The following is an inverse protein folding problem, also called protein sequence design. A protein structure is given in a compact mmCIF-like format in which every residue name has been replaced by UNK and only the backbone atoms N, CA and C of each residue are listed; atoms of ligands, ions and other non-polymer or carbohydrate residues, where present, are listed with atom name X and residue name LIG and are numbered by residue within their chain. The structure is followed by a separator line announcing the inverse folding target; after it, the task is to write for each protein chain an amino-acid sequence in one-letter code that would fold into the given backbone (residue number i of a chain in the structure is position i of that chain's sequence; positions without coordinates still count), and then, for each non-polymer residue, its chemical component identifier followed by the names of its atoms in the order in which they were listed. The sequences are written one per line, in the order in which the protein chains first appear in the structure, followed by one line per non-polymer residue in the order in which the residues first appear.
data_IF_389925436231
#
_entry.id   IF_389925436231
#
_cell.length_a   1.000
_cell.length_b   1.000
_cell.length_c   1.000
_cell.angle_alpha   90.00
_cell.angle_beta   90.00
_cell.angle_gamma   90.00
#
_symmetry.space_group_name_H-M   'P 1'
#
loop_
_entity.id
_entity.type
_entity.pdbx_description
1 polymer ?
#
# COMPACT_ATOMS: atom_id res chain seq x y z
N UNK A 1 -6.67 -11.71 3.78
CA UNK A 1 -5.86 -10.37 3.24
C UNK A 1 -5.77 -10.01 5.01
N UNK A 2 -5.29 -8.86 5.06
CA UNK A 2 -4.86 -7.75 6.18
C UNK A 2 -5.20 -6.21 5.75
N UNK A 3 -5.61 -5.41 7.13
CA UNK A 3 -5.48 -4.40 7.02
C UNK A 3 -4.28 -3.28 6.12
N UNK A 4 -2.48 -4.31 6.85
CA UNK A 4 -1.74 -3.55 5.95
C UNK A 4 -1.50 -3.54 4.96
N UNK A 5 -1.77 -4.87 4.26
CA UNK A 5 -1.92 -5.64 2.79
C UNK A 5 -2.58 -4.78 1.96
N UNK A 6 -4.23 -4.21 2.63
CA UNK A 6 -4.94 -3.56 1.68
C UNK A 6 -4.53 -2.24 1.50
N UNK A 7 -3.94 -1.29 2.83
CA UNK A 7 -3.31 -0.09 2.38
C UNK A 7 -2.62 -0.03 1.77
N UNK A 8 -1.00 -0.58 1.57
CA UNK A 8 -0.37 -0.94 1.13
C UNK A 8 -0.75 -1.15 -0.85
N UNK A 9 -1.76 -2.01 -0.87
CA UNK A 9 -2.42 -2.36 -1.90
C UNK A 9 -3.38 -1.10 -2.88
N UNK A 10 -3.36 -0.38 -2.00
CA UNK A 10 -4.27 1.43 -2.39
C UNK A 10 -3.47 1.97 -2.90
N UNK A 11 -2.30 2.19 -2.29
CA UNK A 11 -1.39 3.10 -2.76
C UNK A 11 -0.90 2.79 -4.23
N UNK A 12 -0.38 1.17 -4.73
CA UNK A 12 0.11 0.58 -5.19
C UNK A 12 -1.14 0.86 -6.73
N UNK A 13 -2.35 0.27 -6.45
CA UNK A 13 -3.15 0.72 -7.12
C UNK A 13 -3.26 2.46 -7.82
N UNK A 14 -3.42 2.97 -7.07
CA UNK A 14 -3.33 4.41 -7.03
C UNK A 14 -2.05 4.62 -8.31
N UNK A 15 -0.91 4.64 -8.05
CA UNK A 15 0.31 4.53 -8.77
C UNK A 15 0.23 4.09 -9.80
N UNK A 16 -0.64 2.91 -10.39
CA UNK A 16 -0.52 1.93 -11.47
C UNK A 16 -1.45 2.14 -12.56
N UNK A 17 -2.56 3.15 -11.78
CA UNK A 17 -3.81 3.86 -12.41
C UNK A 17 -2.84 5.28 -13.43
N UNK A 18 -1.81 5.51 -12.84
CA UNK A 18 -1.70 6.68 -13.55
C UNK A 18 -0.72 6.42 -14.84
N UNK A 19 -1.40 6.93 -15.85
CA UNK A 19 -0.65 6.88 -17.63
C UNK A 19 0.69 7.15 -17.77
N UNK A 20 0.68 8.08 -17.60
CA UNK A 20 2.42 9.03 -17.58
C UNK A 20 3.41 9.08 -15.91
N UNK A 21 4.63 8.77 -16.45
CA UNK A 21 5.63 8.60 -15.88
C UNK A 21 6.10 10.04 -15.44
N UNK A 22 7.10 9.83 -14.64
CA UNK A 22 8.01 10.94 -14.06
C UNK A 22 7.17 12.34 -13.19
N UNK A 23 5.81 11.91 -13.10
CA UNK A 23 5.20 12.91 -12.11
C UNK A 23 5.26 13.07 -10.67
N UNK A 24 4.78 14.18 -10.52
CA UNK A 24 5.55 14.69 -8.97
C UNK A 24 4.11 14.31 -8.72
N UNK A 25 3.76 13.65 -6.94
CA UNK A 25 2.52 12.80 -6.49
C UNK A 25 3.14 12.95 -5.44
N UNK A 26 1.83 13.61 -4.66
CA UNK A 26 1.20 13.41 -3.15
C UNK A 26 1.10 12.84 -2.71
N UNK A 27 1.32 11.57 -1.97
CA UNK A 27 0.41 10.42 -1.32
C UNK A 27 -0.12 10.67 0.61
N UNK A 28 -1.61 11.06 0.45
CA UNK A 28 -1.93 11.40 1.74
C UNK A 28 -2.75 9.60 1.90
N UNK A 29 -1.79 9.35 3.79
CA UNK A 29 -2.39 7.91 4.11
C UNK A 29 -2.34 8.26 5.25
N UNK A 30 -3.36 7.52 5.91
CA UNK A 30 -3.51 7.15 7.92
C UNK A 30 -2.43 5.62 8.13
N UNK A 31 -2.19 5.15 6.89
CA UNK A 31 -1.22 4.09 7.19
C UNK A 31 0.58 4.46 8.06
N UNK A 32 0.61 4.43 9.22
CA UNK A 32 1.58 5.00 9.60
C UNK A 32 2.82 3.19 9.04
N UNK A 33 2.23 2.35 8.92
CA UNK A 33 3.38 1.17 8.03
C UNK A 33 3.82 1.81 6.67
N UNK A 34 3.17 2.09 6.11
CA UNK A 34 3.58 2.16 4.62
C UNK A 34 4.45 3.62 4.51
N UNK A 35 3.89 4.62 5.47
CA UNK A 35 4.89 6.10 5.43
C UNK A 35 6.04 5.45 5.83
N UNK A 36 6.19 5.12 6.97
CA UNK A 36 7.71 5.13 7.78
C UNK A 36 8.15 4.06 7.32
N UNK A 37 7.78 2.80 6.64
CA UNK A 37 8.67 1.82 5.74
C UNK A 37 9.00 2.78 4.09
N UNK A 38 8.46 3.73 3.99
CA UNK A 38 8.76 4.81 2.63
C UNK A 38 10.12 5.64 3.44
N UNK A 39 9.86 6.59 4.18
CA UNK A 39 10.04 7.77 4.85
C UNK A 39 11.26 7.43 5.70
N UNK A 40 11.26 6.18 6.34
CA UNK A 40 12.79 5.75 6.75
C UNK A 40 13.51 4.88 6.35
N UNK A 41 13.12 4.64 4.93
CA UNK A 41 14.01 4.33 3.95
C UNK A 41 14.34 2.08 3.90
N UNK A 42 13.22 1.59 4.87
CA UNK A 42 13.52 0.31 5.26
C UNK A 42 13.38 -0.27 4.11
N UNK A 43 12.14 0.12 3.23
CA UNK A 43 11.77 -0.60 2.10
C UNK A 43 13.34 -0.91 0.96
N UNK A 44 13.95 -0.22 1.02
CA UNK A 44 15.06 -0.09 0.35
C UNK A 44 15.78 -1.08 0.72
N UNK A 45 15.78 -1.05 2.23
CA UNK A 45 16.95 -1.77 2.88
C UNK A 45 16.00 -3.66 2.72
N UNK A 46 15.29 -3.17 2.92
CA UNK A 46 14.47 -4.85 2.57
C UNK A 46 14.55 -5.38 1.12
N UNK A 47 14.63 -4.71 0.21
CA UNK A 47 15.14 -5.19 -1.30
C UNK A 47 16.40 -5.39 -1.77
N UNK A 48 17.33 -5.04 -0.55
CA UNK A 48 19.12 -4.99 -0.77
C UNK A 48 18.89 -6.96 -0.49
N UNK A 49 17.75 -7.31 0.54
CA UNK A 49 17.82 -8.92 1.01
C UNK A 49 16.86 -9.16 0.21
N UNK A 50 16.21 -9.23 -0.44
CA UNK A 50 15.38 -10.03 -1.28
C UNK A 50 13.75 -10.00 -0.96
N UNK A 51 13.44 -9.24 0.58
CA UNK A 51 12.69 -9.26 1.37
C UNK A 51 12.82 -10.68 2.08
N UNK A 52 13.78 -10.91 2.66
CA UNK A 52 13.97 -12.28 3.34
C UNK A 52 13.32 -12.23 4.65
N UNK A 53 12.15 -12.68 5.06
CA UNK A 53 11.78 -12.60 6.31
C UNK A 53 11.00 -11.63 7.08
N UNK A 54 10.71 -10.86 5.35
CA UNK A 54 9.52 -9.66 5.93
C UNK A 54 8.35 -10.40 4.80
N UNK A 55 7.19 -9.82 5.98
CA UNK A 55 5.59 -10.08 5.46
C UNK A 55 5.70 -8.93 4.38
N UNK A 56 4.52 -9.34 3.60
CA UNK A 56 4.10 -8.70 2.62
C UNK A 56 4.99 -8.16 1.08
N UNK A 57 6.10 -9.32 1.41
CA UNK A 57 7.16 -8.80 0.29
C UNK A 57 6.74 -8.86 -1.11
N UNK A 58 5.55 -9.47 -1.20
CA UNK A 58 4.72 -9.36 -2.76
C UNK A 58 4.64 -8.14 -2.89
N UNK A 59 3.53 -7.22 -2.49
CA UNK A 59 3.74 -6.23 -2.47
C UNK A 59 4.13 -5.18 -2.75
N UNK A 60 5.65 -5.14 -1.37
CA UNK A 60 6.62 -4.67 -1.62
C UNK A 60 7.44 -4.12 -3.00
N UNK A 61 7.78 -5.69 -3.82
CA UNK A 61 7.93 -5.73 -4.65
C UNK A 61 7.37 -5.11 -5.75
N UNK A 62 5.98 -5.28 -5.82
CA UNK A 62 5.51 -4.78 -6.49
C UNK A 62 5.23 -3.25 -6.62
N UNK A 63 4.95 -2.27 -5.30
CA UNK A 63 5.28 -1.27 -4.77
C UNK A 63 6.35 -0.19 -5.45
N UNK A 64 8.07 -0.94 -5.45
CA UNK A 64 9.14 -0.75 -5.66
C UNK A 64 9.07 -0.32 -6.92
N UNK A 65 8.74 -0.98 -7.79
CA UNK A 65 8.29 -0.73 -9.66
C UNK A 65 7.41 0.26 -10.02
N UNK A 66 6.69 0.66 -9.28
CA UNK A 66 5.43 1.62 -10.17
C UNK A 66 6.00 3.07 -9.06
N UNK A 67 6.32 2.96 -7.90
CA UNK A 67 6.98 4.22 -6.57
C UNK A 67 8.17 4.75 -7.57
N UNK A 68 9.46 3.85 -8.22
CA UNK A 68 10.20 5.04 -9.26
C UNK A 68 9.93 5.19 -10.20
N UNK A 69 8.47 4.72 -10.83
CA UNK A 69 8.16 5.88 -12.12
C UNK A 69 7.75 7.14 -11.64
N UNK A 70 7.86 7.51 -10.51
CA UNK A 70 7.28 8.87 -9.82
C UNK A 70 8.47 9.69 -9.30
N UNK A 71 7.96 10.84 -8.53
CA UNK A 71 8.85 11.53 -7.51
C UNK A 71 7.21 11.59 -6.50
N UNK A 72 7.30 10.65 -5.37
CA UNK A 72 6.25 10.10 -4.64
C UNK A 72 6.74 11.27 -3.16
N UNK A 73 6.24 11.66 -3.11
CA UNK A 73 6.25 12.21 -1.51
C UNK A 73 4.88 11.58 -0.73
N UNK A 74 5.21 11.11 0.65
CA UNK A 74 4.13 10.30 1.48
C UNK A 74 3.44 11.29 2.64
N UNK A 75 2.32 11.68 3.14
CA UNK A 75 2.06 12.50 3.39
C UNK A 75 1.51 11.72 4.52
N UNK A 76 1.77 11.71 6.05
CA UNK A 76 0.50 11.03 6.93
C UNK A 76 0.41 11.65 7.52
N UNK A 77 -1.47 11.34 7.48
CA UNK A 77 -2.98 11.82 8.34
C UNK A 77 -3.10 11.24 9.02
N UNK A 78 -3.33 11.94 10.08
CA UNK A 78 -4.21 10.92 11.25
C UNK A 78 -5.68 10.41 10.81
N UNK A 79 -5.87 9.17 10.94
CA UNK A 79 -6.96 8.55 11.12
C UNK A 79 -8.29 9.60 11.70
N UNK A 80 -9.12 9.47 10.68
CA UNK A 80 -10.47 9.99 11.25
C UNK A 80 -10.98 11.27 12.21
N UNK A 81 -10.03 11.92 11.40
CA UNK A 81 -10.01 13.75 12.55
C UNK A 81 -9.96 14.59 11.71
N UNK A 82 -9.92 14.78 10.18
CA UNK A 82 -10.17 15.87 9.68
C UNK A 82 -9.83 15.62 7.85
N UNK A 83 -9.71 14.66 7.31
CA UNK A 83 -9.61 14.78 6.19
C UNK A 83 -10.79 14.17 5.38
N UNK A 84 -11.80 14.77 4.84
CA UNK A 84 -12.51 14.56 3.96
C UNK A 84 -12.37 13.44 2.73
N UNK A 85 -11.52 13.57 2.14
CA UNK A 85 -10.64 12.71 0.85
C UNK A 85 -10.38 11.33 1.56
N UNK A 86 -9.65 11.58 2.99
CA UNK A 86 -9.25 10.19 3.27
C UNK A 86 -10.71 9.14 4.35
N UNK A 87 -11.54 10.11 4.44
CA UNK A 87 -12.66 9.13 5.35
C UNK A 87 -13.81 8.97 4.32
N UNK A 88 -13.42 9.78 2.53
CA UNK A 88 -14.29 9.13 1.90
C UNK A 88 -13.29 7.74 1.14
N UNK A 89 -11.88 7.77 1.38
CA UNK A 89 -11.66 6.07 0.70
C UNK A 89 -11.96 5.09 1.97
N UNK A 90 -11.96 5.43 3.20
CA UNK A 90 -12.27 4.56 4.00
C UNK A 90 -13.48 3.92 3.88
N UNK A 91 -14.54 4.91 3.57
CA UNK A 91 -16.26 4.09 3.13
C UNK A 91 -16.12 3.77 1.77
N UNK A 92 -14.89 3.85 1.08
CA UNK A 92 -15.16 3.04 -0.44
C UNK A 92 -14.17 1.14 0.26
N UNK A 93 -13.25 1.77 1.01
CA UNK A 93 -13.15 0.15 1.44
C UNK A 93 -13.53 -0.40 2.20
N UNK A 94 -14.35 -0.30 3.28
CA UNK A 94 -15.19 -0.63 3.90
C UNK A 94 -16.54 -0.93 3.14
N UNK A 95 -16.83 -0.56 2.05
CA UNK A 95 -17.89 -0.62 1.16
C UNK A 95 -17.50 -2.00 0.25
N UNK A 96 -16.54 -2.54 -0.06
CA UNK A 96 -15.61 -3.16 -0.92
C UNK A 96 -15.61 -4.49 0.32
N UNK A 97 -14.79 -4.16 1.36
CA UNK A 97 -14.96 -5.32 2.15
C UNK A 97 -16.19 -5.85 2.41
N UNK A 98 -17.30 -5.22 2.64
CA UNK A 98 -18.48 -5.57 2.73
C UNK A 98 -19.10 -6.34 2.17
N UNK A 99 -18.66 -5.59 0.74
CA UNK A 99 -19.52 -6.62 -0.60
C UNK A 99 -19.35 -7.68 -0.37
N UNK A 100 -20.12 -8.92 -1.55
CA UNK A 100 -19.99 -9.95 -2.39
C UNK A 100 -18.79 -9.63 -3.64
N UNK A 101 -18.87 -11.29 -3.53
CA UNK A 101 -17.78 -11.99 -4.92
C UNK A 101 -16.06 -11.36 -4.37
N UNK A 102 -15.78 -11.28 -3.12
CA UNK A 102 -14.24 -10.96 -2.93
C UNK A 102 -13.63 -11.67 -3.55
N UNK A 103 -12.30 -10.77 -4.16
CA UNK A 103 -11.19 -11.48 -4.72
C UNK A 103 -10.05 -12.01 -3.68
N UNK A 104 -9.34 -13.01 -3.86
CA UNK A 104 -8.84 -14.30 -2.84
C UNK A 104 -7.65 -13.41 -3.25
N UNK A 105 -6.60 -12.85 -1.87
CA UNK A 105 -5.51 -12.52 -1.84
C UNK A 105 -4.61 -13.64 -1.60
N UNK A 106 -4.22 -14.29 -2.97
CA UNK A 106 -3.43 -15.85 -3.24
C UNK A 106 -2.59 -15.93 -2.17
N UNK A 107 -1.62 -14.82 -2.14
CA UNK A 107 -0.47 -14.74 -1.05
C UNK A 107 -0.68 -14.66 -0.01
N UNK A 108 -1.51 -14.08 0.56
CA UNK A 108 -2.21 -13.98 1.65
C UNK A 108 -2.30 -15.39 2.19
N UNK A 109 -3.01 -15.70 1.32
CA UNK A 109 -3.70 -17.38 1.60
C UNK A 109 -2.46 -18.16 2.30
N UNK A 110 -1.57 -18.73 0.75
CA UNK A 110 -0.67 -19.34 0.69
C UNK A 110 0.34 -19.08 2.23
N UNK A 111 0.78 -17.81 2.24
CA UNK A 111 1.66 -17.47 3.50
C UNK A 111 0.37 -17.95 4.91
N UNK A 112 -0.34 -17.75 5.28
CA UNK A 112 -0.94 -17.70 6.23
C UNK A 112 -1.53 -19.32 6.47
N UNK A 113 -1.76 -20.12 5.56
CA UNK A 113 -2.11 -21.27 5.88
C UNK A 113 -0.96 -22.78 5.79
N UNK A 114 0.37 -21.90 5.25
CA UNK A 114 1.39 -22.61 5.41
C UNK A 114 2.70 -22.82 6.35
N UNK A 115 1.59 -21.92 8.04
CA UNK A 115 2.28 -21.90 8.90
C UNK A 115 1.39 -22.62 9.89
#
# INVERSE_FOLDING_TARGET
TTNNRMELLAVIKALEALTRDSLDIQVYTDSEYVVNSIEKGWVFGWEKKNYAGKKNADLWQRFLRVYRKHRVKMNWVKGHASNAMNNRCDVLATRAADGGNLLTDEVYEAEYYAQ
#
